data_IF_515989843619
#
_entry.id   IF_515989843619
#
_cell.length_a   1.000
_cell.length_b   1.000
_cell.length_c   1.000
_cell.angle_alpha   90.00
_cell.angle_beta   90.00
_cell.angle_gamma   90.00
#
_symmetry.space_group_name_H-M   'P 1'
#
loop_
_entity.id
_entity.type
_entity.pdbx_description
1 polymer ?
#
# COMPACT_ATOMS: atom_id res chain seq x y z
N UNK A 1 -11.33 7.85 26.99
CA UNK A 1 -10.93 8.85 26.66
C UNK A 1 -9.33 8.56 26.08
N UNK A 2 -9.02 7.64 26.46
CA UNK A 2 -7.60 6.60 25.67
C UNK A 2 -7.58 6.39 24.10
N UNK A 3 -8.70 5.66 24.21
CA UNK A 3 -9.61 4.79 22.58
C UNK A 3 -9.49 6.40 21.27
N UNK A 4 -9.92 7.62 21.87
CA UNK A 4 -10.13 8.08 21.02
C UNK A 4 -8.61 9.21 20.53
N UNK A 5 -8.13 9.71 21.33
CA UNK A 5 -6.31 9.44 21.35
C UNK A 5 -5.80 8.48 19.90
N UNK A 6 -6.18 7.48 20.30
CA UNK A 6 -5.45 6.26 19.46
C UNK A 6 -5.75 6.84 18.10
N UNK A 7 -6.79 6.77 17.94
CA UNK A 7 -7.99 6.62 16.37
C UNK A 7 -6.90 7.74 16.01
N UNK A 8 -7.19 9.09 16.32
CA UNK A 8 -6.44 10.19 16.33
C UNK A 8 -5.04 10.46 15.41
N UNK A 9 -4.20 9.48 16.57
CA UNK A 9 -2.58 8.76 16.21
C UNK A 9 -2.64 8.34 14.28
N UNK A 10 -3.87 7.26 14.25
CA UNK A 10 -3.76 6.43 13.28
C UNK A 10 -4.45 7.36 12.49
N UNK A 11 -5.63 8.00 11.97
CA UNK A 11 -5.52 9.12 11.33
C UNK A 11 -4.44 9.83 10.87
N UNK A 12 -3.97 10.24 11.45
CA UNK A 12 -2.86 11.10 11.43
C UNK A 12 -1.54 10.83 10.59
N UNK A 13 -1.21 9.30 11.37
CA UNK A 13 -0.39 8.73 10.87
C UNK A 13 -0.72 8.26 9.47
N UNK A 14 -1.92 8.09 8.93
CA UNK A 14 -2.20 7.67 7.90
C UNK A 14 -2.22 9.17 6.57
N UNK A 15 -2.38 10.07 7.05
CA UNK A 15 -2.32 11.10 6.64
C UNK A 15 -0.51 11.58 6.18
N UNK A 16 -0.26 11.47 6.86
CA UNK A 16 1.25 11.67 6.99
C UNK A 16 2.06 10.85 6.15
N UNK A 17 1.73 9.56 6.28
CA UNK A 17 2.27 8.78 5.05
C UNK A 17 1.97 8.80 3.37
N UNK A 18 0.84 9.24 3.81
CA UNK A 18 0.15 9.33 2.00
C UNK A 18 0.77 10.58 1.54
N UNK A 19 1.17 11.37 2.35
CA UNK A 19 1.87 12.51 1.70
C UNK A 19 3.20 12.37 1.32
N UNK A 20 4.14 11.75 2.35
CA UNK A 20 5.48 10.97 2.75
C UNK A 20 5.85 10.04 1.55
N UNK A 21 5.27 9.39 1.29
CA UNK A 21 5.20 7.70 0.96
C UNK A 21 5.21 8.44 -0.47
N UNK A 22 4.81 9.14 -2.20
CA UNK A 22 5.73 9.31 -2.90
C UNK A 22 6.76 10.35 -3.34
N UNK A 23 7.66 10.44 -2.07
CA UNK A 23 8.96 11.66 -2.13
C UNK A 23 10.13 10.43 -1.06
N UNK A 24 9.74 9.19 -1.00
CA UNK A 24 10.57 7.89 -1.03
C UNK A 24 11.42 7.64 -2.00
N UNK A 25 12.83 7.40 -2.24
CA UNK A 25 14.34 7.40 -2.79
C UNK A 25 13.32 6.21 -4.23
N UNK A 26 13.40 6.52 -5.15
CA UNK A 26 13.11 6.24 -6.38
C UNK A 26 14.68 5.50 -7.08
N UNK A 27 15.40 4.73 -5.96
CA UNK A 27 17.01 4.42 -6.18
C UNK A 27 16.26 2.78 -5.73
N UNK A 28 17.05 2.10 -6.89
CA UNK A 28 16.70 0.50 -7.02
C UNK A 28 16.98 -0.16 -5.26
N UNK A 29 16.54 -0.91 -5.10
CA UNK A 29 16.99 -1.63 -3.22
C UNK A 29 17.68 -2.27 -3.66
N UNK A 30 18.66 -3.13 -2.41
CA UNK A 30 19.82 -3.81 -1.98
C UNK A 30 19.61 -5.38 -3.02
N UNK A 31 18.70 -6.08 -3.40
CA UNK A 31 18.61 -6.81 -4.00
C UNK A 31 18.71 -6.34 -5.79
N UNK A 32 17.70 -5.45 -6.08
CA UNK A 32 17.69 -5.18 -7.32
C UNK A 32 19.54 -4.76 -7.51
N UNK A 33 20.07 -3.37 -7.03
CA UNK A 33 20.82 -3.03 -7.21
C UNK A 33 22.03 -4.42 -7.19
N UNK A 34 22.40 -5.62 -6.34
CA UNK A 34 23.32 -6.26 -6.60
C UNK A 34 22.57 -7.36 -7.89
N UNK A 35 21.29 -7.64 -8.29
CA UNK A 35 20.93 -8.11 -9.74
C UNK A 35 21.66 -7.20 -11.11
N UNK A 36 21.47 -6.11 -10.89
CA UNK A 36 22.14 -5.49 -11.84
C UNK A 36 23.25 -5.56 -11.89
N UNK A 37 24.17 -4.99 -10.43
CA UNK A 37 25.71 -5.57 -11.09
C UNK A 37 25.99 -6.81 -11.34
N UNK A 38 25.26 -7.95 -10.85
CA UNK A 38 26.10 -8.98 -11.72
C UNK A 38 25.09 -9.57 -13.09
N UNK A 39 24.60 -8.19 -14.00
CA UNK A 39 23.91 -8.75 -15.31
C UNK A 39 22.94 -10.10 -15.08
N UNK A 40 22.09 -9.74 -14.14
CA UNK A 40 21.10 -10.63 -13.69
C UNK A 40 19.66 -9.83 -13.91
N UNK A 41 18.71 -10.79 -15.18
CA UNK A 41 17.80 -10.16 -16.23
C UNK A 41 16.98 -10.61 -14.85
N UNK A 42 16.03 -9.40 -14.72
CA UNK A 42 14.89 -10.24 -14.37
C UNK A 42 13.42 -10.43 -14.73
N UNK A 43 12.86 -11.91 -14.55
CA UNK A 43 12.68 -12.73 -15.40
C UNK A 43 10.83 -12.49 -15.65
N UNK A 44 10.43 -12.10 -16.72
CA UNK A 44 9.08 -11.29 -17.02
C UNK A 44 8.27 -11.95 -16.18
N UNK A 45 7.32 -11.45 -14.88
CA UNK A 45 6.54 -12.01 -14.55
C UNK A 45 5.31 -12.73 -14.97
N UNK A 46 4.78 -13.58 -14.47
CA UNK A 46 3.27 -14.16 -15.02
C UNK A 46 2.36 -13.90 -15.34
N UNK A 47 2.47 -12.95 -13.99
CA UNK A 47 1.09 -11.76 -13.86
C UNK A 47 1.56 -10.47 -13.31
N UNK A 48 1.41 -9.44 -13.73
CA UNK A 48 1.97 -7.90 -13.52
C UNK A 48 0.80 -7.06 -12.58
N UNK A 49 0.11 -8.11 -11.69
CA UNK A 49 -0.81 -7.28 -10.63
C UNK A 49 -1.64 -6.30 -11.07
N UNK A 50 -2.59 -5.72 -10.25
CA UNK A 50 -3.44 -5.00 -10.65
C UNK A 50 -2.83 -3.54 -10.51
N UNK A 51 -1.36 -3.36 -9.79
CA UNK A 51 -1.13 -1.99 -9.71
C UNK A 51 0.37 -2.05 -9.19
N UNK A 52 1.06 -2.66 -10.59
CA UNK A 52 2.23 -2.64 -10.82
C UNK A 52 3.14 -1.64 -9.89
N UNK A 53 4.63 -1.94 -9.11
CA UNK A 53 5.20 -0.56 -8.55
C UNK A 53 4.29 0.75 -8.25
N UNK A 54 3.33 -0.05 -7.15
CA UNK A 54 2.14 1.22 -7.27
C UNK A 54 1.76 2.07 -8.33
N UNK A 55 1.70 2.21 -9.65
CA UNK A 55 1.27 2.81 -10.45
C UNK A 55 -0.01 1.89 -11.30
N UNK A 56 -0.58 3.15 -11.90
CA UNK A 56 -1.95 3.32 -12.25
C UNK A 56 -1.94 3.95 -13.59
N UNK A 57 -2.05 2.76 -14.53
CA UNK A 57 -1.55 3.37 -15.92
C UNK A 57 -2.30 4.17 -16.87
N UNK A 58 -3.33 4.96 -16.17
CA UNK A 58 -4.47 5.94 -16.69
C UNK A 58 -3.93 7.18 -15.61
N UNK A 59 -2.91 7.62 -15.05
CA UNK A 59 -2.58 8.22 -14.71
C UNK A 59 -1.06 8.47 -14.92
N UNK A 60 -0.80 9.74 -16.02
CA UNK A 60 0.29 10.23 -16.05
C UNK A 60 1.62 10.45 -15.40
N UNK A 61 1.11 11.27 -13.89
CA UNK A 61 1.60 11.52 -13.11
C UNK A 61 2.09 11.16 -11.73
N UNK A 62 3.13 10.08 -12.04
CA UNK A 62 3.92 9.25 -10.79
C UNK A 62 3.13 9.73 -9.52
N UNK A 63 3.66 11.26 -9.11
CA UNK A 63 3.34 11.39 -7.38
C UNK A 63 1.11 11.12 -7.76
N UNK A 64 0.87 11.46 -8.11
CA UNK A 64 -0.75 11.06 -7.73
C UNK A 64 -1.01 9.61 -8.04
N UNK A 65 -0.62 8.58 -9.23
CA UNK A 65 -0.75 7.90 -9.22
C UNK A 65 -0.49 6.50 -8.06
N UNK A 66 1.11 7.02 -7.59
CA UNK A 66 1.24 6.44 -6.11
C UNK A 66 0.88 6.60 -5.18
N UNK A 67 0.22 8.10 -4.86
CA UNK A 67 -1.18 8.28 -3.70
C UNK A 67 -2.16 7.91 -3.97
N UNK A 68 -2.58 7.63 -4.94
CA UNK A 68 -4.22 6.78 -5.29
C UNK A 68 -3.71 5.32 -5.18
N UNK A 69 -2.72 4.82 -5.44
CA UNK A 69 -2.58 3.65 -5.39
C UNK A 69 -2.28 2.46 -3.92
N UNK A 70 -2.32 3.57 -3.27
CA UNK A 70 -1.58 3.13 -1.62
C UNK A 70 -2.87 3.53 -0.60
N UNK A 71 -3.59 5.02 -1.04
CA UNK A 71 -5.17 5.22 -0.37
C UNK A 71 -5.87 3.89 -1.02
N UNK A 72 -5.99 3.14 -2.00
CA UNK A 72 -7.06 2.02 -2.35
C UNK A 72 -6.57 0.91 -1.71
N UNK A 73 -5.13 0.61 -1.45
CA UNK A 73 -4.56 -0.36 -1.08
C UNK A 73 -5.33 -0.13 0.72
N UNK A 74 -5.29 0.79 1.20
CA UNK A 74 -5.29 1.29 2.94
C UNK A 74 -6.51 0.82 3.25
N UNK A 75 -7.71 1.66 2.19
CA UNK A 75 -9.58 1.33 2.09
C UNK A 75 -9.50 -0.43 1.88
N UNK A 76 -8.71 -0.54 1.42
CA UNK A 76 -9.18 -2.45 0.88
C UNK A 76 -9.13 -3.11 1.88
N UNK A 77 -7.72 -2.97 2.24
CA UNK A 77 -7.54 -3.49 3.94
C UNK A 77 -8.74 -3.07 4.72
N UNK A 78 -8.92 -2.21 5.51
CA UNK A 78 -10.20 -1.63 6.27
C UNK A 78 -11.10 -2.10 5.82
N UNK A 79 -11.75 -2.12 4.67
CA UNK A 79 -12.81 -2.76 4.33
C UNK A 79 -12.80 -4.29 4.58
N UNK A 80 -11.71 -4.76 3.86
CA UNK A 80 -11.79 -6.18 4.38
C UNK A 80 -12.14 -6.60 5.61
N UNK A 81 -10.82 -6.15 6.29
CA UNK A 81 -10.56 -6.03 7.70
C UNK A 81 -12.39 -6.15 8.82
N UNK A 82 -13.15 -4.93 8.36
CA UNK A 82 -14.27 -4.78 8.57
C UNK A 82 -15.09 -6.10 8.75
N UNK A 83 -15.27 -6.09 7.32
CA UNK A 83 -15.80 -7.10 6.89
C UNK A 83 -16.11 -8.56 7.62
N UNK A 84 -14.59 -8.98 7.32
CA UNK A 84 -14.24 -10.17 8.50
C UNK A 84 -14.57 -10.45 10.03
N UNK A 85 -14.00 -8.82 10.52
CA UNK A 85 -14.54 -8.92 11.91
C UNK A 85 -15.54 -8.95 11.90
N UNK A 86 -16.59 -8.45 11.35
CA UNK A 86 -18.22 -8.52 11.41
C UNK A 86 -18.40 -9.65 11.26
N UNK A 87 -18.10 -10.58 10.22
CA UNK A 87 -18.64 -11.81 10.27
C UNK A 87 -18.42 -12.75 10.85
N UNK A 88 -17.13 -12.93 11.77
CA UNK A 88 -16.03 -13.61 12.87
C UNK A 88 -17.38 -12.95 13.75
N UNK A 89 -17.98 -11.61 14.57
CA UNK A 89 -18.54 -11.68 15.96
C UNK A 89 -20.04 -11.58 15.98
N UNK A 90 -20.83 -12.06 14.41
CA UNK A 90 -22.15 -12.08 14.46
C UNK A 90 -22.30 -13.98 14.97
N UNK A 91 -20.74 -14.70 14.52
CA UNK A 91 -21.25 -16.14 14.71
C UNK A 91 -21.15 -16.13 16.73
N UNK A 92 -20.93 -15.53 17.04
CA UNK A 92 -20.39 -15.79 18.75
C UNK A 92 -22.00 -15.37 19.47
N UNK A 93 -22.44 -14.38 18.93
CA UNK A 93 -24.07 -14.52 19.63
C UNK A 93 -25.38 -15.73 19.10
N UNK A 94 -24.54 -16.89 19.11
CA UNK A 94 -25.64 -17.49 19.21
C UNK A 94 -25.37 -19.00 20.32
#
# INVERSE_FOLDING_TARGET
MKQKNETILLIATIIALAILIPFASSNPDGLERVAESLEVEEPAPLWRGIMPDYSLENIDNPYVSTLISGMLGVCLVLAASFIIGKAVSKGESK
#
